data_IF_387626564263
#
_entry.id   IF_387626564263
#
_cell.length_a   1.000
_cell.length_b   1.000
_cell.length_c   1.000
_cell.angle_alpha   90.00
_cell.angle_beta   90.00
_cell.angle_gamma   90.00
#
_symmetry.space_group_name_H-M   'P 1'
#
loop_
_entity.id
_entity.type
_entity.pdbx_description
1 polymer ?
#
# COMPACT_ATOMS: atom_id res chain seq x y z
N UNK A 1 -14.58 -36.85 -2.32
CA UNK A 1 -13.52 -36.71 -3.12
C UNK A 1 -13.36 -35.86 -4.26
N UNK A 2 -12.65 -35.06 -4.71
CA UNK A 2 -12.37 -34.33 -5.69
C UNK A 2 -11.88 -33.26 -5.64
N UNK A 3 -10.71 -33.00 -4.81
CA UNK A 3 -10.04 -31.65 -4.67
C UNK A 3 -9.02 -31.48 -5.79
N UNK A 4 -9.23 -30.72 -6.60
CA UNK A 4 -7.50 -30.26 -7.68
C UNK A 4 -6.47 -30.10 -6.60
N UNK A 5 -5.25 -30.90 -7.36
CA UNK A 5 -4.13 -31.76 -6.57
C UNK A 5 -3.23 -31.44 -7.56
N UNK A 6 -1.88 -31.15 -7.10
CA UNK A 6 -0.69 -31.41 -7.92
C UNK A 6 0.61 -32.64 -7.66
N UNK A 7 0.40 -33.80 -8.92
CA UNK A 7 1.58 -34.96 -8.32
C UNK A 7 2.72 -34.14 -8.52
N UNK A 8 3.51 -33.77 -7.32
CA UNK A 8 4.90 -33.77 -7.54
C UNK A 8 6.05 -35.09 -7.09
N UNK A 9 6.93 -34.69 -7.98
CA UNK A 9 8.34 -35.36 -7.82
C UNK A 9 9.20 -35.05 -7.06
N UNK A 10 9.52 -34.00 -7.61
CA UNK A 10 10.31 -33.08 -6.57
C UNK A 10 9.61 -31.66 -5.79
N UNK A 11 10.37 -31.81 -4.38
CA UNK A 11 9.69 -30.25 -4.12
C UNK A 11 11.03 -29.53 -2.90
N UNK A 12 10.73 -28.18 -3.30
CA UNK A 12 12.38 -27.32 -3.43
C UNK A 12 11.22 -26.30 -2.33
N UNK A 13 12.11 -25.89 -1.29
CA UNK A 13 12.19 -25.17 -0.44
C UNK A 13 12.45 -23.46 -0.93
N UNK A 14 11.54 -22.46 -1.16
CA UNK A 14 11.85 -21.39 -2.08
C UNK A 14 12.35 -20.58 -0.79
N UNK A 15 11.38 -19.92 0.91
CA UNK A 15 11.75 -19.50 1.74
C UNK A 15 10.90 -20.17 2.85
N UNK A 16 11.92 -20.36 4.09
CA UNK A 16 11.48 -20.92 5.40
C UNK A 16 10.64 -19.49 5.97
N UNK A 17 9.93 -19.72 6.46
CA UNK A 17 8.88 -18.83 7.62
C UNK A 17 10.08 -19.35 9.26
N UNK A 18 10.14 -18.32 9.30
CA UNK A 18 11.37 -18.22 10.46
C UNK A 18 10.23 -17.82 12.01
N UNK A 19 8.92 -17.64 12.00
CA UNK A 19 7.95 -17.28 13.02
C UNK A 19 6.80 -18.33 12.72
N UNK A 20 6.12 -18.94 13.64
CA UNK A 20 4.87 -19.30 13.01
C UNK A 20 3.83 -17.90 13.09
N UNK A 21 3.04 -18.34 11.39
CA UNK A 21 1.92 -17.33 11.26
C UNK A 21 0.53 -17.25 12.01
N UNK A 22 0.01 -16.28 12.32
CA UNK A 22 -0.83 -16.11 13.44
C UNK A 22 -2.00 -17.60 13.31
N UNK A 23 -2.70 -18.13 14.16
CA UNK A 23 -3.87 -18.94 13.54
C UNK A 23 -5.02 -18.49 12.82
N UNK A 24 -4.97 -19.48 11.39
CA UNK A 24 -6.27 -18.70 10.32
C UNK A 24 -7.38 -18.92 10.79
N UNK A 25 -8.02 -19.16 11.57
CA UNK A 25 -8.87 -19.76 12.20
C UNK A 25 -9.73 -18.19 12.42
N UNK A 26 -9.04 -17.19 13.45
CA UNK A 26 -9.88 -16.30 13.59
C UNK A 26 -9.17 -15.26 12.91
N UNK A 27 -8.09 -15.53 12.33
CA UNK A 27 -7.36 -14.10 11.63
C UNK A 27 -6.38 -13.40 12.68
N UNK A 28 -5.52 -12.57 11.71
CA UNK A 28 -5.54 -11.07 12.88
C UNK A 28 -6.73 -10.18 13.02
N UNK A 29 -7.04 -10.28 14.08
CA UNK A 29 -8.19 -9.36 14.18
C UNK A 29 -8.03 -8.13 14.60
N UNK A 30 -7.44 -8.10 15.97
CA UNK A 30 -6.54 -6.44 16.48
C UNK A 30 -6.04 -6.06 15.07
N UNK A 31 -6.40 -4.63 15.35
CA UNK A 31 -6.54 -3.36 13.94
C UNK A 31 -5.25 -3.02 13.96
N UNK A 32 -4.41 -2.79 15.45
CA UNK A 32 -3.28 -2.22 15.44
C UNK A 32 -1.90 -2.88 15.32
N UNK A 33 -2.33 -4.68 15.25
CA UNK A 33 -1.31 -5.40 14.93
C UNK A 33 -1.52 -5.88 13.27
N UNK A 34 -2.51 -5.40 12.80
CA UNK A 34 -2.53 -5.60 11.24
C UNK A 34 -2.37 -4.64 10.38
N UNK A 35 -2.11 -3.46 11.15
CA UNK A 35 -1.63 -2.08 10.71
C UNK A 35 -0.13 -2.01 10.86
N UNK A 36 0.30 -2.22 12.28
CA UNK A 36 2.11 -2.50 12.29
C UNK A 36 2.12 -3.67 11.29
N UNK A 37 1.88 -4.99 11.22
CA UNK A 37 2.42 -6.08 10.34
C UNK A 37 1.43 -5.60 9.28
N UNK A 38 1.31 -5.22 8.37
CA UNK A 38 0.80 -5.21 6.93
C UNK A 38 0.67 -6.53 6.20
N UNK A 39 2.10 -7.27 6.27
CA UNK A 39 2.48 -8.07 5.17
C UNK A 39 2.25 -9.68 5.60
N UNK A 40 1.97 -9.57 7.69
CA UNK A 40 0.93 -10.93 7.99
C UNK A 40 -0.47 -10.18 7.62
N UNK A 41 -0.98 -9.22 7.61
CA UNK A 41 -2.19 -9.49 7.55
C UNK A 41 -2.42 -9.32 6.20
N UNK A 42 -1.94 -9.17 5.31
CA UNK A 42 -2.10 -9.62 3.59
C UNK A 42 -2.40 -11.28 3.24
N UNK A 43 -1.55 -12.14 4.54
CA UNK A 43 -1.38 -13.07 4.20
C UNK A 43 -2.62 -14.08 4.61
N UNK A 44 -3.22 -13.33 5.89
CA UNK A 44 -4.20 -13.95 6.92
C UNK A 44 -5.61 -13.63 6.35
N UNK A 45 -5.52 -12.46 6.23
CA UNK A 45 -6.71 -11.68 5.38
C UNK A 45 -6.74 -11.87 4.35
N UNK A 46 -7.08 -12.54 3.55
CA UNK A 46 -7.14 -12.19 1.56
C UNK A 46 -8.31 -10.95 1.69
N UNK A 47 -9.39 -10.52 1.86
CA UNK A 47 -9.60 -9.31 1.34
C UNK A 47 -9.24 -7.95 1.52
N UNK A 48 -8.10 -8.02 2.00
CA UNK A 48 -7.43 -6.88 2.86
C UNK A 48 -6.75 -6.55 0.87
N UNK A 49 -6.23 -7.35 0.90
CA UNK A 49 -5.75 -7.49 -0.66
C UNK A 49 -6.44 -6.93 -1.95
N UNK A 50 -7.91 -7.43 -1.85
CA UNK A 50 -8.88 -6.90 -2.59
C UNK A 50 -8.98 -5.43 -2.42
N UNK A 51 -9.10 -5.11 -1.37
CA UNK A 51 -9.55 -3.29 -0.99
C UNK A 51 -8.01 -2.76 -1.92
N UNK A 52 -6.52 -3.05 -1.73
CA UNK A 52 -5.57 -2.70 -2.26
C UNK A 52 -5.78 -2.60 -3.91
N UNK A 53 -6.31 -4.11 -4.49
CA UNK A 53 -6.85 -4.05 -6.20
C UNK A 53 -7.49 -3.08 -6.06
N UNK A 54 -8.69 -2.84 -5.21
CA UNK A 54 -9.67 -2.37 -5.74
C UNK A 54 -8.72 -0.78 -5.70
N UNK A 55 -8.54 0.04 -4.65
CA UNK A 55 -7.79 1.09 -4.64
C UNK A 55 -6.71 1.40 -5.95
N UNK A 56 -6.05 0.21 -6.41
CA UNK A 56 -5.70 0.49 -7.57
C UNK A 56 -6.28 0.78 -9.08
N UNK A 57 -7.58 -0.23 -8.94
CA UNK A 57 -7.91 0.12 -10.22
C UNK A 57 -9.01 1.48 -10.26
N UNK A 58 -9.37 2.01 -8.98
CA UNK A 58 -10.20 3.60 -8.83
C UNK A 58 -9.07 4.45 -9.78
N UNK A 59 -7.80 4.19 -9.54
CA UNK A 59 -7.05 5.61 -9.66
C UNK A 59 -6.95 5.40 -10.74
N UNK A 60 -6.52 4.08 -11.21
CA UNK A 60 -5.98 3.79 -13.09
C UNK A 60 -7.77 4.22 -13.77
N UNK A 61 -8.86 3.89 -13.53
CA UNK A 61 -10.49 4.82 -14.07
C UNK A 61 -10.10 6.10 -14.19
N UNK A 62 -10.19 6.69 -12.66
CA UNK A 62 -9.46 8.06 -13.01
C UNK A 62 -8.58 8.69 -13.66
N UNK A 63 -7.26 8.05 -14.02
CA UNK A 63 -6.69 8.30 -15.02
C UNK A 63 -6.94 8.56 -16.42
N UNK A 64 -7.49 7.27 -16.85
CA UNK A 64 -7.99 7.03 -18.02
C UNK A 64 -9.38 8.05 -18.70
N UNK A 65 -10.03 8.35 -17.12
CA UNK A 65 -11.52 9.13 -17.68
C UNK A 65 -10.95 10.88 -18.05
N UNK A 66 -9.43 11.14 -17.58
CA UNK A 66 -9.16 12.29 -17.99
C UNK A 66 -7.90 12.52 -18.94
N UNK A 67 -7.69 11.28 -19.19
CA UNK A 67 -6.79 11.11 -20.49
C UNK A 67 -7.65 11.44 -21.75
N UNK A 68 -8.80 10.90 -21.91
CA UNK A 68 -9.32 10.92 -22.66
C UNK A 68 -9.78 11.92 -22.94
N UNK A 69 -10.05 12.98 -22.20
CA UNK A 69 -10.54 14.36 -22.12
C UNK A 69 -9.00 15.23 -22.44
N UNK A 70 -8.09 14.69 -22.78
CA UNK A 70 -6.86 15.69 -23.28
C UNK A 70 -6.19 16.22 -22.23
N UNK A 71 -6.58 15.92 -20.48
CA UNK A 71 -5.90 16.05 -19.79
C UNK A 71 -4.30 16.05 -19.44
N UNK A 72 -3.38 16.39 -19.50
CA UNK A 72 -2.05 16.17 -18.83
C UNK A 72 -1.65 15.77 -17.44
N UNK A 73 -1.44 14.72 -17.13
CA UNK A 73 -0.78 14.17 -15.73
C UNK A 73 0.06 15.13 -15.69
N UNK A 74 0.36 15.59 -14.64
CA UNK A 74 1.77 16.46 -13.86
C UNK A 74 2.22 16.03 -12.78
N UNK A 75 3.44 16.14 -12.71
CA UNK A 75 4.04 15.72 -10.63
C UNK A 75 4.22 17.78 -10.18
N UNK A 76 3.72 17.92 -9.41
CA UNK A 76 4.11 18.75 -9.00
C UNK A 76 4.73 19.26 -7.28
N UNK A 77 5.74 19.85 -6.80
CA UNK A 77 6.72 19.99 -5.75
C UNK A 77 5.81 19.33 -4.67
N UNK A 78 6.10 18.65 -3.80
CA UNK A 78 5.65 18.18 -2.61
C UNK A 78 5.91 19.00 -1.46
N UNK A 79 7.29 19.61 -1.74
CA UNK A 79 7.43 20.49 -0.55
C UNK A 79 7.83 21.64 -1.36
N UNK A 80 7.34 23.08 -0.65
CA UNK A 80 6.86 24.07 -1.12
C UNK A 80 8.01 24.87 0.26
N UNK A 81 8.33 26.49 -0.05
CA UNK A 81 8.70 27.12 0.51
C UNK A 81 7.54 27.64 1.80
N UNK A 82 6.30 27.70 0.95
CA UNK A 82 5.37 28.44 2.02
C UNK A 82 4.06 27.54 1.79
N UNK A 83 3.51 27.53 2.94
CA UNK A 83 1.81 26.92 2.77
C UNK A 83 0.91 27.03 1.86
N UNK A 84 0.45 26.40 1.08
CA UNK A 84 -0.44 26.20 -0.34
C UNK A 84 -1.78 25.21 0.34
N UNK A 85 -2.91 25.77 -0.55
CA UNK A 85 -4.21 25.18 -1.54
C UNK A 85 -5.11 24.89 0.16
N UNK A 86 -5.05 24.46 1.41
CA UNK A 86 -6.16 23.60 1.97
C UNK A 86 -5.78 24.82 3.22
N UNK A 87 -6.93 24.95 4.04
CA UNK A 87 -6.33 25.24 5.45
C UNK A 87 -6.22 24.34 6.81
N UNK A 88 -5.28 23.68 6.55
CA UNK A 88 -5.15 22.94 7.30
C UNK A 88 -3.76 23.09 7.89
N UNK A 89 -3.40 22.26 9.05
CA UNK A 89 -1.84 22.04 9.78
C UNK A 89 -1.17 21.29 8.91
N UNK A 90 0.32 22.31 8.63
CA UNK A 90 1.29 21.62 7.54
C UNK A 90 2.13 20.56 8.43
N UNK A 91 3.32 20.49 7.96
CA UNK A 91 4.60 19.58 8.44
C UNK A 91 5.59 20.02 7.75
N UNK A 92 6.13 20.64 8.34
CA UNK A 92 7.42 21.54 8.80
C UNK A 92 8.72 20.61 8.50
N UNK A 93 9.26 21.15 7.48
CA UNK A 93 10.93 20.19 7.39
C UNK A 93 11.83 21.44 6.84
N UNK A 94 13.25 20.82 7.38
CA UNK A 94 14.30 22.03 6.59
C UNK A 94 14.97 21.19 5.85
N UNK A 95 15.70 22.34 4.51
CA UNK A 95 16.32 21.59 3.50
C UNK A 95 17.76 22.17 3.58
N UNK A 96 18.81 21.49 4.27
CA UNK A 96 20.26 21.89 4.62
C UNK A 96 21.11 22.72 3.87
N UNK A 97 21.04 22.30 2.79
CA UNK A 97 21.99 22.80 1.88
C UNK A 97 21.19 24.17 1.38
N UNK A 98 20.53 24.58 0.99
CA UNK A 98 19.76 26.31 1.01
C UNK A 98 19.32 26.85 2.00
N UNK A 99 19.83 26.13 3.70
CA UNK A 99 19.54 27.15 4.67
C UNK A 99 18.24 27.67 4.54
N UNK A 100 16.90 26.48 4.58
CA UNK A 100 15.37 27.22 4.23
C UNK A 100 14.69 26.33 5.17
N UNK A 101 13.55 26.39 5.65
CA UNK A 101 12.75 25.89 6.10
C UNK A 101 11.57 25.49 4.69
N UNK A 102 11.07 24.36 4.80
CA UNK A 102 9.85 23.68 3.65
C UNK A 102 8.71 22.98 4.43
N UNK A 103 7.85 22.70 3.98
CA UNK A 103 6.25 22.42 3.83
C UNK A 103 5.82 21.72 2.96
N UNK A 104 5.33 20.50 3.49
CA UNK A 104 4.78 19.29 2.98
C UNK A 104 3.32 19.88 2.85
#
# INVERSE_FOLDING_TARGET
MGELSVRVHELTLVSKSLLPLPEKFHGLTDREARYRQRYVDLIVNPEVKDTFVKRSQILKEIRAYLDEKGFLEVDTPILTPFEIGASARPFYTHHNTLDMDMVL
#
